data_IF_711804296391
#
_entry.id   IF_711804296391
#
_cell.length_a   1.000
_cell.length_b   1.000
_cell.length_c   1.000
_cell.angle_alpha   90.00
_cell.angle_beta   90.00
_cell.angle_gamma   90.00
#
_symmetry.space_group_name_H-M   'P 1'
#
loop_
_entity.id
_entity.type
_entity.pdbx_description
1 polymer ?
#
# COMPACT_ATOMS: atom_id res chain seq x y z
N UNK A 1 19.19 -1.54 19.76
CA UNK A 1 19.56 -0.56 18.42
C UNK A 1 19.22 -1.45 17.11
N UNK A 2 18.81 -2.68 17.08
CA UNK A 2 18.86 -3.28 15.84
C UNK A 2 17.73 -3.20 14.96
N UNK A 3 16.95 -2.10 15.37
CA UNK A 3 15.90 -2.54 14.47
C UNK A 3 15.45 -1.39 13.89
N UNK A 4 16.11 -0.46 13.22
CA UNK A 4 15.51 1.07 12.83
C UNK A 4 15.71 0.85 11.80
N UNK A 5 15.97 0.17 11.01
CA UNK A 5 15.88 -0.18 9.23
C UNK A 5 14.37 -1.17 9.14
N UNK A 6 14.41 -2.43 10.15
CA UNK A 6 13.29 -2.87 9.64
C UNK A 6 12.16 -2.02 10.04
N UNK A 7 12.10 -0.92 11.29
CA UNK A 7 10.98 0.03 11.62
C UNK A 7 10.88 0.51 10.64
N UNK A 8 11.74 1.64 10.02
CA UNK A 8 11.38 1.95 9.31
C UNK A 8 10.81 1.21 7.77
N UNK A 9 10.96 0.29 7.50
CA UNK A 9 10.50 -0.74 6.41
C UNK A 9 8.89 -1.22 6.89
N UNK A 10 8.39 -1.10 8.25
CA UNK A 10 7.17 -1.19 8.63
C UNK A 10 6.44 0.04 8.36
N UNK A 11 7.05 1.36 8.44
CA UNK A 11 6.39 2.73 8.46
C UNK A 11 5.92 2.63 6.91
N UNK A 12 7.04 2.66 6.37
CA UNK A 12 6.45 2.44 5.16
C UNK A 12 5.59 1.64 4.21
N UNK A 13 5.15 0.33 4.86
CA UNK A 13 4.18 -0.33 4.46
C UNK A 13 2.82 0.37 4.98
N UNK A 14 2.91 0.62 6.25
CA UNK A 14 1.94 1.63 7.18
C UNK A 14 1.58 2.73 6.44
N UNK A 15 2.32 3.58 5.25
CA UNK A 15 1.57 4.75 4.69
C UNK A 15 1.09 3.88 3.99
N UNK A 16 0.77 3.39 3.45
CA UNK A 16 -0.19 2.83 2.41
C UNK A 16 -1.87 2.78 2.77
N UNK A 17 -2.02 3.28 3.75
CA UNK A 17 -3.46 3.90 4.33
C UNK A 17 -3.83 4.46 2.82
N UNK A 18 -2.97 5.27 2.55
CA UNK A 18 -3.56 5.73 1.21
C UNK A 18 -4.71 5.30 0.14
N UNK A 19 -4.58 3.83 0.28
CA UNK A 19 -5.19 2.78 -0.41
C UNK A 19 -6.58 2.75 -0.19
N UNK A 20 -7.18 3.46 1.32
CA UNK A 20 -8.73 4.14 1.19
C UNK A 20 -9.39 4.67 0.84
N UNK A 21 -8.24 6.22 0.26
CA UNK A 21 -8.52 7.34 -0.09
C UNK A 21 -8.74 7.04 -1.85
N UNK A 22 -8.29 5.97 -2.37
CA UNK A 22 -8.06 5.70 -3.67
C UNK A 22 -9.12 4.91 -3.81
N UNK A 23 -9.52 3.65 -2.91
CA UNK A 23 -10.99 3.09 -2.82
C UNK A 23 -12.01 4.09 -3.13
N UNK A 24 -12.04 5.14 -2.37
CA UNK A 24 -12.88 6.25 -2.14
C UNK A 24 -12.84 6.98 -3.40
N UNK A 25 -11.90 7.41 -4.16
CA UNK A 25 -11.57 7.93 -5.71
C UNK A 25 -12.27 7.20 -6.53
N UNK A 26 -12.02 5.55 -6.95
CA UNK A 26 -12.20 5.13 -7.39
C UNK A 26 -13.83 4.41 -7.54
N UNK A 27 -14.26 4.61 -6.14
CA UNK A 27 -16.08 3.96 -5.90
C UNK A 27 -17.06 5.28 -6.01
N UNK A 28 -16.59 6.43 -5.70
CA UNK A 28 -17.25 7.42 -5.25
C UNK A 28 -18.37 7.79 -6.52
N UNK A 29 -17.52 7.49 -7.65
CA UNK A 29 -18.47 7.60 -8.59
C UNK A 29 -19.20 6.32 -8.97
N UNK A 30 -19.67 5.59 -8.23
CA UNK A 30 -20.85 4.14 -8.19
C UNK A 30 -22.24 4.71 -6.83
N UNK A 31 -21.62 5.76 -6.09
CA UNK A 31 -22.50 5.93 -4.87
C UNK A 31 -23.58 7.38 -5.38
N UNK A 32 -23.86 7.88 -6.30
CA UNK A 32 -24.16 8.70 -7.29
C UNK A 32 -23.98 8.75 -8.42
N UNK A 33 -25.56 8.68 -9.30
CA UNK A 33 -26.37 8.64 -10.12
C UNK A 33 -25.54 9.97 -11.07
N UNK A 34 -24.43 10.22 -10.78
CA UNK A 34 -23.68 11.42 -11.48
C UNK A 34 -22.58 10.98 -12.32
N UNK A 35 -22.12 11.28 -13.60
CA UNK A 35 -21.48 10.73 -14.06
C UNK A 35 -20.13 11.39 -14.03
N UNK A 36 -20.00 11.03 -13.12
CA UNK A 36 -18.35 11.26 -12.22
C UNK A 36 -17.16 11.61 -13.60
N UNK A 37 -16.45 12.54 -13.27
CA UNK A 37 -15.72 12.07 -14.69
C UNK A 37 -14.74 10.90 -15.08
N UNK A 38 -14.52 10.96 -16.36
CA UNK A 38 -14.02 9.48 -16.62
C UNK A 38 -12.71 9.90 -16.35
N UNK A 39 -11.68 10.28 -16.25
CA UNK A 39 -10.48 10.65 -15.42
C UNK A 39 -10.28 10.51 -13.90
N UNK A 40 -11.38 10.83 -13.51
CA UNK A 40 -11.39 10.45 -11.81
C UNK A 40 -11.74 8.98 -11.22
N UNK A 41 -11.86 8.43 -12.51
CA UNK A 41 -11.86 6.99 -12.13
C UNK A 41 -10.47 6.47 -12.66
N UNK A 42 -10.33 6.58 -13.55
CA UNK A 42 -8.93 6.47 -14.28
C UNK A 42 -7.67 7.00 -13.26
N UNK A 43 -7.47 7.87 -12.28
CA UNK A 43 -6.74 8.50 -11.44
C UNK A 43 -6.56 7.70 -10.26
N UNK A 44 -8.05 7.53 -9.86
CA UNK A 44 -8.45 6.08 -8.94
C UNK A 44 -7.88 4.96 -8.72
N UNK A 45 -7.80 4.70 -10.10
CA UNK A 45 -7.61 2.64 -10.58
C UNK A 45 -5.90 3.27 -10.48
N UNK A 46 -5.34 4.34 -10.87
CA UNK A 46 -3.64 4.22 -11.18
C UNK A 46 -3.19 4.31 -9.43
N UNK A 47 -4.24 5.15 -8.86
CA UNK A 47 -3.65 5.21 -7.45
C UNK A 47 -3.90 4.36 -6.41
N UNK A 48 -5.01 3.30 -6.70
CA UNK A 48 -5.04 2.05 -6.08
C UNK A 48 -3.98 0.46 -6.31
N UNK A 49 -3.64 0.83 -7.86
CA UNK A 49 -2.41 0.01 -8.35
C UNK A 49 -1.13 0.68 -7.66
N UNK A 50 -1.05 1.98 -8.07
CA UNK A 50 0.63 2.16 -6.38
C UNK A 50 0.40 1.73 -5.53
N UNK A 51 -0.80 1.95 -5.33
CA UNK A 51 -0.87 1.99 -3.49
C UNK A 51 -0.61 0.23 -3.48
N UNK A 52 -1.20 -0.60 -3.92
CA UNK A 52 -1.32 -1.94 -3.92
C UNK A 52 0.53 -2.56 -3.95
N UNK A 53 0.89 -1.71 -5.19
CA UNK A 53 2.61 -2.13 -5.15
C UNK A 53 3.35 -1.49 -3.85
N UNK A 54 2.88 -0.62 -3.21
CA UNK A 54 3.36 0.05 -2.09
C UNK A 54 3.42 -0.57 -0.95
N UNK A 55 2.12 -1.81 -0.88
CA UNK A 55 1.62 -2.40 0.19
C UNK A 55 2.36 -3.60 0.18
N UNK A 56 2.27 -4.05 -1.02
CA UNK A 56 3.03 -5.52 -1.10
C UNK A 56 4.27 -5.61 -1.34
N UNK A 57 4.83 -4.84 -1.88
CA UNK A 57 6.51 -4.52 -2.01
C UNK A 57 6.98 -4.22 -0.15
N UNK A 58 6.31 -3.39 0.37
CA UNK A 58 6.65 -2.91 1.89
C UNK A 58 6.64 -4.41 2.73
N UNK A 59 5.98 -4.95 2.57
CA UNK A 59 5.21 -5.81 3.65
C UNK A 59 6.51 -7.29 3.15
N UNK A 60 6.24 -7.42 1.86
CA UNK A 60 7.69 -8.16 1.26
C UNK A 60 9.37 -8.18 1.78
N UNK A 61 9.24 -7.18 1.76
CA UNK A 61 10.78 -6.87 2.06
C UNK A 61 11.37 -6.44 3.67
N UNK A 62 10.11 -6.29 4.31
CA UNK A 62 10.40 -6.17 5.67
C UNK A 62 10.48 -8.22 6.01
N UNK A 63 9.32 -8.79 5.62
CA UNK A 63 9.53 -9.60 5.65
C UNK A 63 10.72 -10.70 5.64
N UNK A 64 11.64 -10.04 4.37
CA UNK A 64 12.97 -10.25 4.40
C UNK A 64 13.85 -10.10 4.68
N UNK A 65 13.66 -8.97 5.41
CA UNK A 65 14.80 -7.91 6.73
C UNK A 65 14.35 -8.87 8.05
N UNK A 66 13.26 -9.01 8.55
CA UNK A 66 12.67 -10.09 9.87
C UNK A 66 13.34 -11.64 9.67
N UNK A 67 13.41 -11.64 8.49
CA UNK A 67 13.70 -13.26 8.27
C UNK A 67 15.61 -13.62 8.35
N UNK A 68 16.03 -12.35 8.13
CA UNK A 68 17.47 -12.53 8.18
C UNK A 68 17.77 -12.32 10.01
N UNK A 69 17.18 -11.92 10.66
CA UNK A 69 17.07 -12.21 11.95
C UNK A 69 16.66 -13.31 12.55
N UNK A 70 16.00 -14.42 11.93
CA UNK A 70 15.82 -15.61 12.69
C UNK A 70 17.05 -16.23 12.49
N UNK A 71 17.53 -17.00 13.56
CA UNK A 71 18.32 -18.13 13.20
C UNK A 71 17.98 -19.12 11.94
N UNK A 72 18.63 -19.41 11.30
CA UNK A 72 18.38 -20.68 10.36
C UNK A 72 17.93 -22.07 11.60
N UNK A 73 17.10 -22.41 10.90
CA UNK A 73 16.98 -23.74 12.02
C UNK A 73 17.51 -24.87 11.35
N UNK A 74 18.55 -25.44 12.16
CA UNK A 74 19.60 -26.44 11.13
C UNK A 74 18.64 -27.72 10.91
#
# INVERSE_FOLDING_TARGET
>A
PALHTPLMSVTNAISSVIVVGALLATGVALVGNDDGPLWARAFGFVALVFACINIFGGFLVTQRMLAMYKKKQK
#
